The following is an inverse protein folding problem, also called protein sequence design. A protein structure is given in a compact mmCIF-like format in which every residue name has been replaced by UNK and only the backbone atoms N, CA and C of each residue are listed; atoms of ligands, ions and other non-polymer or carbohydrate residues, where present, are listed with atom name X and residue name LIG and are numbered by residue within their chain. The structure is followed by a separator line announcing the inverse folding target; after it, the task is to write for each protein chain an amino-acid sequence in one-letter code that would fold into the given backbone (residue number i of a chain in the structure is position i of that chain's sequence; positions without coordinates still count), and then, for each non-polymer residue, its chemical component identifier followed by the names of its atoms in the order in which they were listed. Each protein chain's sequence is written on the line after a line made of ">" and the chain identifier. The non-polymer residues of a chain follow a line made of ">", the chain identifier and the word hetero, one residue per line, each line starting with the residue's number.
data_IF_277008301258
#
_entry.id   IF_277008301258
#
_cell.length_a   1.000
_cell.length_b   1.000
_cell.length_c   1.000
_cell.angle_alpha   90.00
_cell.angle_beta   90.00
_cell.angle_gamma   90.00
#
_symmetry.space_group_name_H-M   'P 1'
#
loop_
_entity.id
_entity.type
_entity.pdbx_description
1 polymer ?
#
# COMPACT_ATOMS: atom_id res chain seq x y z
N UNK A 1 -15.44 -27.78 -4.22
CA UNK A 1 -13.90 -27.04 -3.16
C UNK A 1 -13.53 -26.15 -4.21
N UNK A 2 -13.90 -24.57 -3.61
CA UNK A 2 -13.21 -23.30 -4.70
C UNK A 2 -11.75 -23.82 -4.10
N UNK A 3 -10.88 -23.77 -4.83
CA UNK A 3 -9.76 -23.65 -4.76
C UNK A 3 -8.88 -21.81 -4.94
N UNK A 4 -9.05 -21.87 -3.13
CA UNK A 4 -8.65 -20.42 -2.58
C UNK A 4 -7.36 -20.72 -2.79
N UNK A 5 -6.74 -19.26 -3.72
CA UNK A 5 -5.72 -19.08 -3.75
C UNK A 5 -4.87 -18.09 -2.88
N UNK A 6 -3.95 -18.53 -2.06
CA UNK A 6 -3.57 -17.84 -0.64
C UNK A 6 -2.55 -16.54 -0.95
N UNK A 7 -1.97 -16.53 -2.08
CA UNK A 7 -0.78 -15.36 -2.14
C UNK A 7 -1.02 -15.15 -3.50
N UNK A 8 -1.28 -15.31 -4.74
CA UNK A 8 -1.59 -14.31 -5.22
C UNK A 8 -2.04 -13.58 -6.30
N UNK A 9 -2.08 -12.84 -6.11
CA UNK A 9 -1.97 -11.92 -7.76
C UNK A 9 -0.82 -12.96 -8.20
N UNK A 10 -1.28 -12.83 -9.50
CA UNK A 10 0.05 -13.13 -10.50
C UNK A 10 1.16 -11.82 -10.72
N UNK A 11 2.26 -11.63 -10.48
CA UNK A 11 2.60 -10.13 -10.61
C UNK A 11 2.48 -9.53 -11.23
N UNK A 12 1.85 -8.21 -11.05
CA UNK A 12 1.16 -7.66 -11.46
C UNK A 12 2.83 -6.44 -11.40
N UNK A 13 3.34 -6.58 -12.12
CA UNK A 13 4.37 -6.14 -12.23
C UNK A 13 4.56 -4.90 -13.33
N UNK A 14 5.10 -3.87 -12.46
CA UNK A 14 6.05 -2.34 -13.73
C UNK A 14 5.12 -1.49 -13.24
N UNK A 15 4.21 -1.34 -12.18
CA UNK A 15 3.19 -0.30 -12.26
C UNK A 15 2.69 -0.44 -10.72
N UNK A 16 3.41 0.51 -10.12
CA UNK A 16 2.91 0.88 -8.71
C UNK A 16 1.36 1.59 -8.59
N UNK A 17 0.68 1.66 -9.71
CA UNK A 17 -0.50 2.26 -9.70
C UNK A 17 -1.69 1.22 -10.46
N UNK A 18 -1.05 0.04 -10.94
CA UNK A 18 -2.31 -1.19 -11.33
C UNK A 18 -3.29 -1.57 -10.01
N UNK A 19 -2.81 -0.94 -8.83
CA UNK A 19 -3.53 -1.20 -7.74
C UNK A 19 -4.95 -0.36 -7.39
N UNK A 20 -4.77 0.56 -8.48
CA UNK A 20 -6.31 1.34 -8.28
C UNK A 20 -7.57 0.32 -9.09
N UNK A 21 -8.35 0.03 -8.62
CA UNK A 21 -9.47 -0.48 -9.54
C UNK A 21 -10.03 0.37 -10.76
N UNK A 22 -9.20 1.54 -11.06
CA UNK A 22 -9.72 1.89 -12.20
C UNK A 22 -9.58 0.81 -13.45
N UNK A 23 -8.46 0.43 -13.24
CA UNK A 23 -8.23 -0.78 -14.39
C UNK A 23 -9.05 -1.48 -14.93
N UNK A 24 -9.59 -1.98 -13.76
CA UNK A 24 -11.41 -2.99 -13.67
C UNK A 24 -12.51 -2.14 -14.22
N UNK A 25 -12.60 -1.20 -13.93
CA UNK A 25 -13.28 -0.52 -14.49
C UNK A 25 -13.58 -0.26 -15.72
N UNK A 26 -11.98 0.02 -16.30
CA UNK A 26 -12.18 0.14 -18.01
C UNK A 26 -12.05 -1.02 -18.42
N UNK A 27 -11.36 -2.51 -18.26
CA UNK A 27 -11.43 -3.26 -19.00
C UNK A 27 -12.74 -3.71 -19.23
N UNK A 28 -13.94 -3.76 -18.10
CA UNK A 28 -15.01 -4.01 -17.76
C UNK A 28 -16.07 -3.23 -18.81
N UNK A 29 -15.60 -1.75 -19.17
CA UNK A 29 -16.16 -0.89 -19.81
C UNK A 29 -16.14 -1.48 -21.28
N UNK A 30 -14.65 -1.35 -21.31
CA UNK A 30 -14.59 -1.90 -22.47
C UNK A 30 -15.45 -3.41 -23.72
N UNK A 31 -15.18 -4.13 -22.43
CA UNK A 31 -15.82 -4.96 -22.84
C UNK A 31 -17.56 -4.92 -22.78
N UNK A 32 -18.02 -4.12 -22.26
CA UNK A 32 -19.39 -3.73 -22.12
C UNK A 32 -19.37 -3.36 -23.84
N UNK A 33 -18.73 -2.75 -24.24
CA UNK A 33 -18.87 -1.37 -25.42
C UNK A 33 -18.57 -2.45 -26.84
N UNK A 34 -17.46 -3.31 -26.51
CA UNK A 34 -17.32 -3.91 -27.73
C UNK A 34 -17.46 -5.15 -27.90
N UNK A 35 -18.44 -6.10 -27.23
CA UNK A 35 -18.83 -6.86 -26.80
C UNK A 35 -18.27 -8.02 -26.14
N UNK A 36 -16.91 -8.08 -26.49
CA UNK A 36 -15.68 -8.52 -25.82
C UNK A 36 -14.62 -7.81 -25.20
N UNK A 37 -13.45 -8.60 -24.55
CA UNK A 37 -12.10 -8.04 -24.09
C UNK A 37 -11.06 -9.33 -24.94
N UNK A 38 -10.01 -9.01 -25.13
CA UNK A 38 -8.60 -9.87 -25.38
C UNK A 38 -7.78 -8.65 -24.95
N UNK A 39 -6.29 -9.33 -24.71
CA UNK A 39 -5.11 -9.26 -24.30
C UNK A 39 -5.06 -7.63 -25.81
N UNK A 40 -4.54 -7.88 -27.13
CA UNK A 40 -4.55 -6.91 -27.87
C UNK A 40 -5.42 -5.73 -27.60
N UNK A 41 -6.99 -6.14 -27.63
CA UNK A 41 -7.97 -5.15 -27.19
C UNK A 41 -7.29 -4.09 -26.34
N UNK A 42 -7.03 -4.62 -24.88
CA UNK A 42 -6.65 -4.09 -23.80
C UNK A 42 -5.22 -3.26 -24.07
N UNK A 43 -4.41 -3.72 -24.68
CA UNK A 43 -2.85 -3.28 -24.80
C UNK A 43 -3.81 -1.69 -25.65
N UNK A 44 -4.30 -1.79 -26.76
CA UNK A 44 -4.82 -0.44 -27.45
C UNK A 44 -5.33 0.75 -26.62
N UNK A 45 -6.83 0.35 -25.75
CA UNK A 45 -7.63 1.09 -25.63
C UNK A 45 -7.56 1.28 -24.19
N UNK A 46 -6.76 0.84 -23.11
CA UNK A 46 -6.79 1.19 -21.80
C UNK A 46 -6.00 2.78 -21.74
N UNK A 47 -4.61 2.38 -22.17
CA UNK A 47 -3.32 3.70 -22.50
C UNK A 47 -4.45 4.61 -22.69
N UNK A 48 -5.34 4.48 -23.49
CA UNK A 48 -6.47 6.08 -23.98
C UNK A 48 -6.99 6.47 -23.31
N UNK A 49 -7.80 5.29 -22.12
CA UNK A 49 -8.96 5.71 -20.98
C UNK A 49 -8.28 6.23 -19.78
N UNK A 50 -7.26 5.62 -19.67
CA UNK A 50 -6.11 6.32 -18.34
C UNK A 50 -5.58 7.27 -18.82
N UNK A 51 -5.07 7.92 -19.55
CA UNK A 51 -4.15 8.95 -19.84
C UNK A 51 -4.44 10.21 -18.91
N UNK A 52 -2.71 10.58 -18.01
CA UNK A 52 -3.28 11.16 -16.88
C UNK A 52 -3.98 10.72 -15.53
N UNK A 53 -4.07 9.70 -15.49
CA UNK A 53 -4.10 8.60 -14.12
C UNK A 53 -2.94 7.66 -14.27
N UNK A 54 -2.14 7.99 -15.27
CA UNK A 54 -1.34 5.74 -14.92
C UNK A 54 -0.47 6.83 -15.73
N UNK A 55 1.25 6.32 -15.88
CA UNK A 55 1.97 6.02 -16.46
C UNK A 55 1.88 5.45 -17.47
N UNK A 56 1.68 5.65 -17.97
CA UNK A 56 1.03 4.46 -19.50
C UNK A 56 2.16 3.87 -20.78
N UNK A 57 2.96 4.62 -20.66
CA UNK A 57 4.80 3.71 -21.15
C UNK A 57 5.34 2.97 -20.13
N UNK A 58 4.61 3.00 -19.17
CA UNK A 58 5.03 1.77 -17.93
C UNK A 58 4.10 0.42 -17.75
N UNK A 59 2.85 0.26 -18.65
CA UNK A 59 2.32 -0.59 -18.19
C UNK A 59 2.97 -2.10 -19.21
N UNK A 60 3.31 -2.80 -18.14
CA UNK A 60 4.14 -4.20 -19.43
C UNK A 60 2.77 -4.83 -20.54
N UNK A 61 2.92 -5.44 -20.93
CA UNK A 61 2.06 -6.63 -21.37
C UNK A 61 1.18 -7.41 -20.93
N UNK A 62 2.27 -7.94 -19.63
CA UNK A 62 1.83 -8.96 -18.53
C UNK A 62 0.66 -8.63 -17.51
N UNK A 63 0.61 -7.10 -17.20
CA UNK A 63 -0.03 -6.80 -16.56
C UNK A 63 -1.82 -6.84 -17.13
N UNK A 64 -1.85 -7.12 -18.78
CA UNK A 64 -3.59 -6.82 -18.96
C UNK A 64 -3.82 -7.92 -19.13
N UNK A 65 -2.59 -9.49 -19.53
CA UNK A 65 -3.39 -10.62 -19.12
C UNK A 65 -3.52 -11.32 -17.61
N UNK A 66 -2.74 -10.47 -16.72
CA UNK A 66 -3.32 -10.59 -15.41
C UNK A 66 -4.74 -10.49 -14.79
N UNK A 67 -4.89 -8.64 -15.42
CA UNK A 67 -5.93 -8.27 -15.46
C UNK A 67 -7.24 -9.16 -16.06
N UNK A 68 -7.08 -10.06 -17.48
CA UNK A 68 -8.23 -10.76 -17.79
C UNK A 68 -8.34 -11.66 -16.58
N UNK A 69 -7.43 -12.55 -16.18
CA UNK A 69 -7.06 -13.14 -15.28
C UNK A 69 -7.96 -13.26 -13.97
N UNK A 70 -7.43 -12.00 -13.32
CA UNK A 70 -8.61 -11.64 -12.08
C UNK A 70 -9.80 -11.06 -12.10
N UNK A 71 -10.17 -10.71 -13.46
CA UNK A 71 -11.40 -10.40 -14.07
C UNK A 71 -12.30 -11.75 -13.99
N UNK A 72 -11.28 -13.04 -14.68
CA UNK A 72 -12.28 -14.19 -15.00
C UNK A 72 -12.27 -14.74 -13.46
N UNK A 73 -11.26 -14.89 -12.14
CA UNK A 73 -11.54 -15.23 -10.97
C UNK A 73 -12.27 -14.33 -10.47
N UNK A 74 -13.08 -13.31 -10.25
CA UNK A 74 -14.04 -12.42 -9.48
C UNK A 74 -15.20 -13.07 -10.56
N UNK A 75 -14.78 -13.33 -11.60
CA UNK A 75 -16.54 -14.08 -12.26
C UNK A 75 -17.10 -13.19 -12.55
N UNK A 76 -16.17 -11.56 -12.95
CA UNK A 76 -16.71 -10.25 -13.75
C UNK A 76 -16.81 -10.47 -15.15
N UNK A 77 -16.16 -11.52 -16.12
CA UNK A 77 -15.69 -11.76 -17.37
C UNK A 77 -15.84 -13.59 -17.19
N UNK A 78 -16.35 -13.82 -18.71
CA UNK A 78 -16.31 -15.49 -18.66
C UNK A 78 -15.78 -15.71 -20.21
N UNK A 79 -14.76 -16.86 -20.07
CA UNK A 79 -14.05 -17.06 -21.76
C UNK A 79 -15.47 -17.94 -22.67
N UNK A 80 -15.47 -16.73 -23.28
CA UNK A 80 -15.89 -17.72 -24.62
C UNK A 80 -15.41 -18.18 -25.88
N UNK A 81 -14.45 -17.66 -26.41
CA UNK A 81 -13.17 -18.46 -27.16
C UNK A 81 -11.75 -18.34 -26.52
N UNK A 82 -10.99 -18.74 -27.35
CA UNK A 82 -9.72 -19.33 -27.05
C UNK A 82 -8.96 -18.07 -26.22
N UNK A 83 -9.58 -17.26 -26.76
CA UNK A 83 -8.88 -15.43 -26.41
C UNK A 83 -9.82 -14.61 -26.36
N UNK A 84 -11.12 -14.58 -26.52
CA UNK A 84 -12.30 -13.83 -26.52
C UNK A 84 -12.98 -14.03 -24.87
N UNK A 85 -13.01 -12.84 -24.03
CA UNK A 85 -13.76 -13.02 -22.81
C UNK A 85 -15.16 -12.03 -22.97
N UNK A 86 -16.39 -12.28 -22.07
CA UNK A 86 -17.41 -11.08 -22.20
C UNK A 86 -17.77 -10.89 -20.83
N UNK A 87 -18.32 -10.21 -20.98
CA UNK A 87 -18.60 -9.29 -19.30
C UNK A 87 -19.82 -10.33 -19.03
N UNK A 88 -19.57 -10.36 -17.74
CA UNK A 88 -20.57 -11.18 -17.00
C UNK A 88 -22.23 -10.00 -16.45
N UNK A 89 -22.62 -10.86 -15.53
CA UNK A 89 -24.09 -10.23 -15.03
C UNK A 89 -23.55 -9.44 -14.03
N UNK A 90 -22.85 -9.90 -13.14
CA UNK A 90 -21.84 -9.54 -11.99
C UNK A 90 -21.09 -8.54 -12.54
N UNK A 91 -20.23 -8.42 -14.00
CA UNK A 91 -19.19 -7.56 -13.83
C UNK A 91 -20.13 -6.27 -14.58
N UNK A 92 -21.66 -6.34 -14.94
CA UNK A 92 -22.20 -5.76 -15.38
C UNK A 92 -22.65 -4.89 -13.96
N UNK A 93 -23.25 -5.39 -13.08
CA UNK A 93 -23.54 -4.56 -11.63
C UNK A 93 -22.42 -4.03 -11.13
N UNK A 94 -20.93 -4.90 -11.05
CA UNK A 94 -19.80 -3.99 -10.43
C UNK A 94 -19.86 -2.58 -11.48
N UNK A 95 -19.82 -2.28 -12.63
CA UNK A 95 -19.15 -1.78 -13.54
C UNK A 95 -20.60 -0.46 -13.26
N UNK A 96 -22.10 -1.04 -12.87
CA UNK A 96 -22.93 0.14 -12.33
C UNK A 96 -22.46 0.99 -11.07
N UNK A 97 -22.22 -0.35 -10.66
CA UNK A 97 -21.79 1.20 -9.05
C UNK A 97 -20.65 1.32 -9.05
N UNK A 98 -19.20 1.24 -10.13
CA UNK A 98 -19.17 2.28 -10.16
C UNK A 98 -19.12 3.26 -10.65
N UNK A 99 -19.90 3.75 -11.45
CA UNK A 99 -20.36 4.74 -11.90
C UNK A 99 -21.71 5.48 -10.67
N UNK A 100 -22.16 4.87 -9.85
CA UNK A 100 -23.22 5.13 -9.08
C UNK A 100 -23.06 5.32 -7.47
N UNK A 101 -21.77 4.33 -6.80
CA UNK A 101 -21.81 4.30 -5.72
C UNK A 101 -20.20 3.59 -5.45
N UNK A 102 -19.28 4.81 -5.49
CA UNK A 102 -17.87 3.88 -5.50
C UNK A 102 -17.78 3.26 -4.09
N UNK A 103 -18.37 3.17 -3.06
CA UNK A 103 -17.95 2.83 -1.83
C UNK A 103 -18.59 1.11 -2.22
N UNK A 104 -19.77 0.92 -2.52
CA UNK A 104 -20.31 -0.15 -2.58
C UNK A 104 -19.73 -0.45 -3.28
N UNK A 105 -19.27 -0.38 -4.86
CA UNK A 105 -18.36 -1.05 -5.88
C UNK A 105 -16.94 -1.70 -4.73
N UNK A 106 -16.17 -1.14 -4.27
CA UNK A 106 -15.61 -0.91 -3.61
C UNK A 106 -15.70 -2.21 -2.89
N UNK A 107 -16.76 -2.49 -1.92
CA UNK A 107 -17.22 -3.26 -1.53
C UNK A 107 -17.33 -4.93 -2.11
N UNK A 108 -18.40 -4.39 -3.69
CA UNK A 108 -18.11 -5.79 -3.80
C UNK A 108 -16.93 -6.38 -4.52
N UNK A 109 -16.14 -5.79 -4.82
CA UNK A 109 -14.75 -5.78 -5.37
C UNK A 109 -14.23 -6.77 -4.57
N UNK A 110 -13.82 -6.38 -2.77
CA UNK A 110 -13.07 -6.92 -1.78
C UNK A 110 -14.20 -8.20 -1.40
N UNK A 111 -15.45 -8.71 -1.52
CA UNK A 111 -16.05 -9.35 -1.46
C UNK A 111 -15.76 -10.57 -2.42
N UNK A 112 -15.62 -10.41 -4.05
CA UNK A 112 -15.28 -10.96 -4.80
C UNK A 112 -13.52 -11.50 -4.51
N UNK A 113 -12.79 -10.36 -3.71
CA UNK A 113 -11.49 -10.40 -3.83
C UNK A 113 -10.91 -11.82 -2.68
N UNK A 114 -11.68 -11.48 -1.67
CA UNK A 114 -12.01 -12.65 -0.65
C UNK A 114 -12.48 -14.34 -1.29
N UNK A 115 -13.41 -14.10 -2.00
CA UNK A 115 -13.69 -15.50 -2.66
C UNK A 115 -12.46 -16.33 -3.11
N UNK A 116 -11.59 -15.29 -3.82
CA UNK A 116 -10.29 -16.20 -4.57
C UNK A 116 -9.06 -16.09 -3.93
N UNK A 117 -9.26 -14.84 -2.71
CA UNK A 117 -7.94 -14.97 -1.86
C UNK A 117 -7.54 -14.71 -0.81
N UNK A 118 -7.57 -14.97 0.04
CA UNK A 118 -7.48 -15.04 1.70
C UNK A 118 -6.65 -14.14 2.53
N UNK A 119 -5.75 -13.70 0.92
CA UNK A 119 -4.71 -12.00 1.74
C UNK A 119 -5.05 -11.34 2.78
N UNK A 120 -6.67 -10.53 1.60
CA UNK A 120 -7.01 -9.42 2.75
C UNK A 120 -7.01 -9.53 4.29
N UNK A 121 -7.86 -10.63 4.85
CA UNK A 121 -8.03 -11.02 6.09
C UNK A 121 -7.09 -11.73 6.96
N UNK A 122 -6.19 -12.22 6.37
CA UNK A 122 -4.70 -12.55 6.79
C UNK A 122 -3.79 -11.73 7.03
N UNK A 123 -3.90 -10.96 6.33
CA UNK A 123 -2.48 -9.35 6.39
C UNK A 123 -3.26 -9.10 7.35
N UNK A 124 -4.09 -8.32 7.69
CA UNK A 124 -4.51 -7.60 8.61
C UNK A 124 -4.54 -8.56 10.10
N UNK A 125 -5.03 -9.70 10.10
CA UNK A 125 -4.59 -10.08 11.47
C UNK A 125 -3.34 -10.62 11.95
N UNK A 126 -2.54 -10.70 10.36
CA UNK A 126 -0.83 -10.78 10.57
C UNK A 126 -0.22 -9.78 11.33
N UNK A 127 -0.78 -8.31 11.37
CA UNK A 127 -0.47 -7.18 11.75
C UNK A 127 -0.60 -7.25 12.93
N UNK A 128 -2.15 -7.20 13.40
CA UNK A 128 -2.33 -7.37 14.85
C UNK A 128 -1.66 -8.17 15.83
N UNK A 129 -1.17 -9.37 15.06
CA UNK A 129 -0.72 -10.39 16.05
C UNK A 129 1.19 -10.09 15.91
N UNK A 130 1.37 -9.52 14.96
CA UNK A 130 3.16 -9.35 15.13
C UNK A 130 2.96 -7.71 16.31
N UNK A 131 2.20 -7.12 16.40
CA UNK A 131 2.52 -5.94 17.31
C UNK A 131 0.46 -5.14 18.23
N UNK A 132 0.24 -6.24 18.89
CA UNK A 132 -0.85 -5.97 19.58
C UNK A 132 -1.10 -4.92 20.13
N UNK A 133 0.25 -4.58 20.97
CA UNK A 133 -0.10 -3.41 21.96
C UNK A 133 0.23 -2.31 21.45
N UNK A 134 0.70 -1.91 20.21
CA UNK A 134 0.39 -0.73 19.48
C UNK A 134 -0.48 -0.72 18.06
N UNK A 135 -1.65 -1.73 18.23
CA UNK A 135 -2.39 -1.78 17.56
C UNK A 135 -2.44 -2.18 15.92
N UNK A 136 -1.52 -2.79 16.40
CA UNK A 136 -1.09 -4.07 14.51
C UNK A 136 -0.12 -3.40 13.81
N UNK A 137 0.56 -1.95 14.46
CA UNK A 137 1.78 -1.19 13.95
C UNK A 137 2.99 -2.10 13.18
N UNK A 138 3.51 -2.16 12.07
CA UNK A 138 4.80 -2.94 12.11
C UNK A 138 5.64 -2.07 10.98
N UNK A 139 6.90 -2.42 11.39
CA UNK A 139 8.19 -1.59 10.44
C UNK A 139 8.18 -2.75 9.12
N UNK A 140 8.33 -2.37 8.44
CA UNK A 140 9.62 -3.37 7.18
C UNK A 140 10.68 -2.33 6.80
N UNK A 141 11.98 -2.69 7.67
CA UNK A 141 13.00 -1.82 7.85
C UNK A 141 13.81 -1.40 6.56
N UNK A 142 14.40 0.08 6.59
CA UNK A 142 15.34 -0.05 5.50
C UNK A 142 16.91 0.57 6.01
N UNK A 143 17.52 0.57 5.38
CA UNK A 143 18.65 1.36 6.23
C UNK A 143 18.57 2.95 6.03
N UNK A 144 18.80 3.05 7.84
CA UNK A 144 18.35 4.56 8.43
C UNK A 144 19.47 6.20 6.75
N UNK A 145 18.53 7.14 6.87
CA UNK A 145 18.84 8.12 5.55
C UNK A 145 20.42 8.00 6.05
N UNK A 146 20.76 8.70 7.13
CA UNK A 146 21.89 8.85 7.62
C UNK A 146 23.60 7.74 7.77
N UNK A 147 22.74 7.07 7.65
CA UNK A 147 24.07 5.60 7.66
C UNK A 147 24.89 5.90 7.20
N UNK A 148 26.26 5.84 7.19
CA UNK A 148 27.43 6.42 6.82
C UNK A 148 27.30 4.43 6.22
N UNK A 149 27.33 4.54 4.59
CA UNK A 149 27.83 3.02 3.91
C UNK A 149 28.95 3.67 3.19
N UNK A 150 30.06 3.03 2.74
CA UNK A 150 30.87 3.25 1.85
C UNK A 150 29.90 2.46 0.76
N UNK A 151 30.35 3.53 -0.79
CA UNK A 151 30.43 3.45 -2.18
C UNK A 151 30.93 2.02 -2.55
N UNK A 152 30.31 0.95 -2.40
CA UNK A 152 31.25 -0.24 -2.84
C UNK A 152 30.01 -0.87 -4.11
N UNK A 153 30.62 -1.79 -5.20
CA UNK A 153 30.18 -2.69 -5.86
C UNK A 153 28.70 -3.15 -5.47
N UNK A 154 27.65 -3.64 -6.45
CA UNK A 154 26.77 -4.45 -5.93
C UNK A 154 27.51 -5.69 -5.89
N UNK A 155 27.96 -6.02 -6.82
CA UNK A 155 28.99 -7.54 -6.70
C UNK A 155 30.11 -7.57 -5.68
N UNK A 156 30.03 -6.73 -4.67
CA UNK A 156 31.04 -6.97 -3.52
C UNK A 156 30.14 -7.69 -2.12
N UNK A 157 30.39 -8.77 -2.22
CA UNK A 157 29.53 -9.56 -1.21
C UNK A 157 30.40 -9.75 0.40
N UNK A 158 30.87 -8.69 0.39
CA UNK A 158 32.05 -8.87 1.68
C UNK A 158 30.90 -8.16 2.63
N UNK A 159 30.49 -9.09 4.15
CA UNK A 159 30.28 -8.87 4.71
C UNK A 159 30.62 -7.65 6.34
N UNK A 160 30.72 -6.55 6.17
CA UNK A 160 31.27 -6.06 6.97
C UNK A 160 30.82 -5.17 8.50
N UNK A 161 31.66 -4.89 9.23
CA UNK A 161 31.06 -4.34 10.23
C UNK A 161 30.19 -3.13 10.67
N UNK A 162 30.50 -2.69 9.19
CA UNK A 162 29.39 -1.25 9.32
C UNK A 162 28.21 -1.38 8.37
N UNK A 163 28.18 -2.36 8.05
CA UNK A 163 26.61 -3.39 7.82
C UNK A 163 26.26 -3.93 8.79
N UNK A 164 27.27 -4.44 9.46
CA UNK A 164 26.37 -4.97 10.86
C UNK A 164 25.99 -4.05 11.74
N UNK A 165 26.83 -2.62 11.63
CA UNK A 165 26.58 -2.04 12.68
C UNK A 165 25.05 -1.28 12.47
N UNK A 166 24.81 -0.54 11.03
CA UNK A 166 23.96 0.12 10.12
C UNK A 166 22.60 -0.97 10.40
N UNK A 167 22.43 -2.26 10.11
CA UNK A 167 21.63 -2.83 10.76
C UNK A 167 20.92 -3.12 12.39
N UNK A 168 22.05 -3.40 13.17
CA UNK A 168 21.63 -3.34 14.33
C UNK A 168 20.91 -1.92 15.05
N UNK A 169 21.74 -0.99 14.47
CA UNK A 169 21.23 0.73 14.80
C UNK A 169 19.52 0.74 14.30
N UNK A 170 19.48 0.38 12.68
CA UNK A 170 18.26 0.59 12.19
C UNK A 170 17.30 -0.50 12.49
N UNK A 171 17.22 -1.36 13.19
CA UNK A 171 16.56 -2.19 14.28
C UNK A 171 16.18 -1.12 15.60
N UNK A 172 17.03 -1.29 16.23
CA UNK A 172 17.17 -0.64 17.67
C UNK A 172 16.42 1.10 17.69
N UNK A 173 16.73 1.79 16.57
CA UNK A 173 16.28 2.45 16.23
C UNK A 173 14.47 3.16 16.08
N UNK A 174 14.21 1.80 15.14
CA UNK A 174 12.41 1.45 15.28
C UNK A 174 12.37 0.98 16.12
N UNK A 175 12.41 0.04 16.52
CA UNK A 175 12.25 -0.45 18.46
C UNK A 175 11.92 0.66 19.57
N UNK A 176 12.40 1.72 19.26
CA UNK A 176 12.75 3.06 19.90
C UNK A 176 11.44 4.00 19.98
N UNK A 177 11.08 3.93 18.44
CA UNK A 177 10.33 4.91 17.88
C UNK A 177 8.53 4.14 17.85
N UNK A 178 8.30 2.63 17.78
CA UNK A 178 7.55 1.71 17.78
C UNK A 178 7.87 0.51 18.56
N UNK A 179 7.31 0.30 19.48
CA UNK A 179 7.45 -0.63 20.48
C UNK A 179 6.86 -1.95 19.95
N UNK A 180 7.62 -3.17 20.11
CA UNK A 180 6.88 -4.29 19.79
C UNK A 180 6.88 -4.50 17.88
N UNK A 181 7.59 -3.52 16.71
CA UNK A 181 7.44 -3.22 15.85
C UNK A 181 8.60 -3.66 15.13
N UNK A 182 9.45 -4.51 16.18
CA UNK A 182 10.43 -5.61 15.35
C UNK A 182 10.52 -7.02 16.36
N UNK A 183 10.12 -8.19 15.90
CA UNK A 183 9.60 -9.35 16.94
C UNK A 183 11.00 -10.11 16.43
N UNK A 184 12.16 -9.75 16.51
CA UNK A 184 13.53 -10.28 16.39
C UNK A 184 14.15 -10.29 17.01
N UNK A 185 14.84 -11.18 17.70
CA UNK A 185 16.16 -11.45 18.16
C UNK A 185 17.49 -10.92 17.15
N UNK A 186 18.50 -9.92 17.64
CA UNK A 186 19.34 -8.74 16.96
C UNK A 186 20.52 -9.98 16.40
N UNK A 187 20.63 -10.88 17.15
CA UNK A 187 21.90 -12.31 16.49
C UNK A 187 21.24 -12.64 15.46
N UNK A 188 19.76 -13.43 15.34
CA UNK A 188 19.09 -13.92 14.32
C UNK A 188 19.06 -13.30 13.43
N UNK A 189 18.48 -11.86 13.38
CA UNK A 189 18.17 -10.72 12.48
C UNK A 189 19.70 -10.97 11.71
N UNK A 190 20.86 -10.53 12.11
CA UNK A 190 22.19 -10.17 11.06
C UNK A 190 22.55 -11.44 10.74
N UNK A 191 22.20 -12.70 11.08
CA UNK A 191 22.33 -13.50 10.45
C UNK A 191 21.56 -14.08 8.96
N UNK A 192 20.20 -13.78 9.36
CA UNK A 192 19.50 -13.88 8.23
C UNK A 192 19.94 -12.76 7.13
N UNK A 193 19.94 -11.64 7.50
CA UNK A 193 20.78 -10.13 6.92
C UNK A 193 21.82 -10.72 6.29
N UNK A 194 22.65 -11.13 6.72
CA UNK A 194 24.00 -11.45 6.21
C UNK A 194 23.86 -12.79 4.79
N UNK A 195 23.03 -14.01 5.21
CA UNK A 195 22.96 -14.72 4.21
C UNK A 195 22.00 -14.37 2.94
N UNK A 196 21.09 -13.25 3.33
CA UNK A 196 20.56 -12.60 2.04
C UNK A 196 21.20 -11.79 1.16
N UNK A 197 21.82 -11.06 1.98
CA UNK A 197 22.69 -10.08 1.38
C UNK A 197 23.74 -10.77 0.47
N UNK A 198 24.45 -11.86 1.25
CA UNK A 198 25.46 -12.42 -0.06
C UNK A 198 24.57 -13.51 -0.96
N UNK A 199 23.61 -13.88 -0.36
CA UNK A 199 22.84 -14.18 -1.83
C UNK A 199 22.25 -13.34 -3.17
N UNK A 200 22.27 -12.11 -2.85
CA UNK A 200 21.85 -10.73 -3.69
C UNK A 200 22.42 -10.94 -4.49
N UNK A 201 23.69 -10.99 -3.74
CA UNK A 201 25.41 -10.39 -4.42
C UNK A 201 25.65 -11.25 -5.68
N UNK A 202 25.18 -12.50 -5.23
CA UNK A 202 25.88 -13.53 -6.45
C UNK A 202 24.88 -13.33 -7.93
N UNK A 203 23.92 -12.99 -7.31
CA UNK A 203 22.54 -12.58 -8.77
C UNK A 203 22.90 -11.27 -9.33
N UNK A 204 23.67 -11.67 -10.69
CA UNK A 204 24.12 -10.55 -11.73
C UNK A 204 22.34 -9.59 -11.46
N UNK A 205 23.03 -8.22 -11.45
CA UNK A 205 21.26 -7.75 -11.64
C UNK A 205 21.31 -7.49 -13.07
N UNK A 206 19.65 -7.87 -13.64
CA UNK A 206 19.36 -7.42 -15.08
C UNK A 206 18.05 -6.35 -15.00
N UNK A 207 18.44 -5.96 -16.10
CA UNK A 207 17.22 -4.65 -16.70
C UNK A 207 17.15 -5.10 -17.97
N UNK A 208 15.48 -5.99 -17.83
CA UNK A 208 15.25 -5.54 -19.57
C UNK A 208 16.27 -6.58 -20.25
N UNK A 209 16.62 -7.95 -19.66
CA UNK A 209 17.23 -9.22 -20.26
C UNK A 209 18.73 -8.61 -20.55
N UNK A 210 19.05 -7.36 -20.17
CA UNK A 210 20.60 -6.55 -19.97
C UNK A 210 21.45 -6.46 -18.86
N UNK A 211 22.19 -7.10 -18.95
CA UNK A 211 23.37 -6.87 -17.27
C UNK A 211 23.45 -5.68 -17.03
N UNK A 212 23.43 -5.14 -16.32
CA UNK A 212 23.51 -3.99 -15.64
C UNK A 212 25.06 -3.37 -15.42
N UNK A 213 26.06 -2.61 -15.92
CA UNK A 213 27.00 -2.19 -15.34
C UNK A 213 27.67 -2.48 -14.19
N UNK A 214 28.42 -2.78 -13.31
CA UNK A 214 28.96 -2.45 -12.06
C UNK A 214 28.68 -1.00 -11.75
N UNK A 215 29.12 0.09 -12.19
CA UNK A 215 28.71 1.57 -12.07
C UNK A 215 27.28 2.25 -11.44
N UNK A 216 26.77 1.42 -12.18
CA UNK A 216 24.71 2.18 -12.09
C UNK A 216 24.53 2.19 -10.29
N UNK A 217 24.88 3.46 -10.24
CA UNK A 217 24.42 3.84 -8.70
C UNK A 217 23.21 3.57 -8.01
N UNK A 218 22.46 2.81 -9.03
CA UNK A 218 20.94 2.17 -8.20
C UNK A 218 21.31 0.99 -8.25
N UNK A 219 22.24 0.45 -7.89
CA UNK A 219 23.10 -0.77 -7.83
C UNK A 219 24.22 -0.72 -6.68
N UNK A 220 23.85 -0.02 -5.49
CA UNK A 220 25.05 0.21 -4.32
C UNK A 220 24.73 -0.61 -3.10
N UNK A 221 25.60 -0.91 -2.72
CA UNK A 221 25.70 -1.57 -1.01
C UNK A 221 24.40 -1.08 -0.31
N UNK A 222 24.24 -0.01 -0.01
CA UNK A 222 22.77 0.47 0.36
C UNK A 222 21.95 0.04 -0.19
N UNK A 223 21.95 -0.15 -1.35
CA UNK A 223 20.56 -0.63 -2.14
C UNK A 223 19.99 -2.15 -1.91
N UNK A 224 21.48 -2.47 -2.12
CA UNK A 224 21.21 -4.30 -1.61
C UNK A 224 20.96 -4.47 -0.44
N UNK A 225 21.33 -3.69 0.52
CA UNK A 225 21.14 -3.86 2.07
C UNK A 225 19.87 -3.52 2.51
N UNK A 226 19.08 -2.83 1.57
CA UNK A 226 17.93 -2.37 1.68
C UNK A 226 16.72 -3.22 1.34
N UNK A 227 17.46 -3.88 0.10
CA UNK A 227 16.44 -5.07 -0.30
C UNK A 227 16.28 -6.31 0.49
N UNK A 228 17.85 -6.76 0.90
CA UNK A 228 17.68 -7.97 2.28
C UNK A 228 16.65 -7.49 3.29
N UNK A 229 17.10 -6.17 3.85
CA UNK A 229 16.01 -6.06 4.93
C UNK A 229 14.58 -6.18 4.79
N UNK A 230 14.23 -5.71 3.48
CA UNK A 230 12.75 -5.94 3.25
C UNK A 230 12.10 -7.46 2.88
N UNK A 231 13.53 -8.02 2.29
CA UNK A 231 12.85 -9.77 2.19
C UNK A 231 12.64 -10.36 3.09
N UNK A 232 13.61 -9.80 4.01
CA UNK A 232 14.00 -11.22 5.70
C UNK A 232 12.82 -10.38 6.01
N UNK A 233 12.11 -9.43 6.21
CA UNK A 233 11.20 -8.63 7.31
C UNK A 233 9.92 -9.06 6.29
N UNK A 234 9.45 -9.19 5.13
CA UNK A 234 8.53 -9.43 4.71
C UNK A 234 8.18 -10.81 4.76
N UNK A 235 9.17 -11.92 4.57
CA UNK A 235 9.71 -13.50 4.28
C UNK A 235 8.97 -13.72 6.07
N UNK A 236 9.50 -13.19 7.49
CA UNK A 236 9.53 -13.54 8.57
C UNK A 236 8.34 -12.76 9.54
N UNK A 237 7.79 -11.79 9.19
CA UNK A 237 6.31 -11.11 9.25
C UNK A 237 5.43 -11.78 8.54
N UNK A 238 5.41 -12.64 7.11
CA UNK A 238 4.52 -12.70 6.64
C UNK A 238 4.37 -13.75 5.85
N UNK A 239 5.48 -14.63 6.49
CA UNK A 239 5.80 -16.11 6.44
C UNK A 239 4.35 -16.83 6.43
N UNK A 240 3.68 -17.72 5.49
CA UNK A 240 2.53 -18.17 5.47
C UNK A 240 2.67 -19.34 6.30
N UNK A 241 1.92 -19.71 7.62
CA UNK A 241 1.51 -20.78 8.10
C UNK A 241 0.07 -20.86 7.72
N UNK A 242 -0.25 -21.91 7.66
CA UNK A 242 -2.02 -22.24 7.52
C UNK A 242 -2.26 -22.42 8.98
N UNK A 243 -3.25 -21.88 9.79
CA UNK A 243 -3.49 -21.82 10.99
C UNK A 243 -4.55 -23.28 11.34
N UNK A 244 -5.20 -23.74 10.19
CA UNK A 244 -5.98 -24.80 10.42
C UNK A 244 -5.50 -26.01 10.11
N UNK A 245 -4.34 -26.41 9.56
CA UNK A 245 -3.85 -27.63 9.15
C UNK A 245 -2.52 -27.31 9.59
N UNK A 246 -2.06 -26.50 10.16
CA UNK A 246 -0.63 -26.32 10.75
C UNK A 246 0.66 -26.68 9.87
N UNK A 247 0.32 -26.95 8.72
CA UNK A 247 1.21 -27.36 7.64
C UNK A 247 1.66 -26.44 6.40
N UNK A 248 2.49 -26.44 6.14
CA UNK A 248 2.80 -25.42 5.26
C UNK A 248 2.14 -25.95 3.81
N UNK A 249 1.56 -25.02 3.05
CA UNK A 249 0.64 -25.22 2.10
C UNK A 249 1.71 -25.68 0.55
N UNK A 250 1.08 -27.13 0.98
CA UNK A 250 1.46 -27.94 -0.42
C UNK A 250 1.19 -27.66 -1.80
N UNK A 251 0.36 -27.19 -1.92
CA UNK A 251 -0.68 -26.82 -3.28
C UNK A 251 -0.03 -25.70 -4.02
N UNK A 252 0.43 -24.83 -3.34
CA UNK A 252 1.79 -23.60 -4.07
C UNK A 252 2.87 -23.80 -4.10
N UNK A 253 4.08 -24.94 -2.87
CA UNK A 253 5.47 -24.61 -3.33
C UNK A 253 6.18 -23.34 -2.47
N UNK A 254 4.96 -22.28 -2.28
CA UNK A 254 5.84 -21.30 -1.58
C UNK A 254 4.86 -20.94 -0.85
N UNK A 255 5.38 -20.50 0.27
CA UNK A 255 4.79 -21.01 2.14
C UNK A 255 4.85 -19.69 2.47
N UNK A 256 5.62 -18.51 2.04
CA UNK A 256 6.09 -17.13 2.30
C UNK A 256 5.07 -16.25 0.65
N UNK A 257 4.83 -15.05 1.69
CA UNK A 257 4.86 -13.81 0.97
C UNK A 257 6.70 -13.35 0.35
N UNK A 258 6.53 -13.36 -1.09
CA UNK A 258 7.31 -13.12 -1.44
C UNK A 258 7.21 -10.91 -1.33
N UNK A 259 8.42 -10.26 -1.52
CA UNK A 259 8.82 -9.09 -1.17
C UNK A 259 7.78 -8.31 -2.67
N UNK A 260 7.78 -9.00 -3.35
CA UNK A 260 6.99 -8.47 -5.00
C UNK A 260 5.24 -8.87 -4.56
N UNK A 261 4.86 -9.68 -4.04
CA UNK A 261 3.46 -10.14 -3.64
C UNK A 261 2.83 -8.94 -2.47
N UNK A 262 3.88 -8.67 -1.71
CA UNK A 262 3.69 -7.53 -0.26
C UNK A 262 3.63 -6.32 -1.06
N UNK A 263 4.48 -6.15 -2.18
CA UNK A 263 4.72 -4.53 -2.71
C UNK A 263 2.74 -4.56 -3.79
N UNK A 264 2.24 -5.58 -4.08
CA UNK A 264 1.04 -5.50 -4.88
C UNK A 264 -0.45 -5.28 -3.83
N UNK A 265 -0.22 -6.01 -2.84
CA UNK A 265 -0.81 -6.44 -1.62
C UNK A 265 -1.17 -5.05 -0.60
N UNK A 266 0.13 -4.08 -0.20
CA UNK A 266 -0.06 -3.12 0.40
C UNK A 266 -0.69 -2.08 -0.24
N UNK A 267 -0.50 -1.58 -1.51
CA UNK A 267 -1.56 -0.52 -2.12
C UNK A 267 -3.06 -0.93 -2.25
N UNK A 268 -3.32 -2.31 -2.39
CA UNK A 268 -4.38 -2.80 -2.55
C UNK A 268 -5.13 -2.16 -1.57
N UNK A 269 -4.60 -3.51 -0.21
CA UNK A 269 -5.32 -3.18 1.04
C UNK A 269 -5.52 -1.55 1.46
N UNK A 270 -4.57 -0.87 1.01
CA UNK A 270 -4.81 0.72 1.47
C UNK A 270 -5.62 0.86 0.31
N UNK A 271 -5.98 0.86 -0.58
CA UNK A 271 -7.72 1.30 -1.71
C UNK A 271 -8.74 0.60 -0.92
N UNK A 272 -8.94 -0.61 -0.41
CA UNK A 272 -10.14 -0.87 0.07
C UNK A 272 -9.94 -0.41 1.86
N UNK A 273 -9.44 0.65 2.26
CA UNK A 273 -9.12 1.12 3.02
C UNK A 273 -9.51 0.18 4.28
N UNK A 274 -8.14 -0.74 4.30
CA UNK A 274 -8.01 -1.97 5.01
C UNK A 274 -7.00 -1.71 5.79
N UNK A 275 -5.88 -0.65 5.52
CA UNK A 275 -4.38 -0.15 6.18
C UNK A 275 -3.74 0.70 5.37
N UNK A 276 -3.29 1.34 6.29
CA UNK A 276 -2.41 2.21 5.15
C UNK A 276 -1.26 1.51 5.00
N UNK A 277 -0.15 2.61 4.78
CA UNK A 277 1.35 2.33 4.61
C UNK A 277 2.11 3.71 4.43
N UNK A 278 3.35 4.02 4.53
CA UNK A 278 4.00 5.02 4.56
C UNK A 278 5.20 4.85 4.58
N UNK A 279 6.12 5.23 3.31
CA UNK A 279 7.48 4.57 3.57
C UNK A 279 8.60 6.25 3.51
N UNK A 280 8.11 7.43 4.09
CA UNK A 280 8.61 8.60 4.08
C UNK A 280 8.32 9.02 5.60
N UNK A 281 8.37 8.65 6.98
CA UNK A 281 8.12 8.88 7.80
C UNK A 281 9.59 9.47 8.38
N UNK A 282 10.20 10.46 8.32
CA UNK A 282 11.42 10.84 8.25
C UNK A 282 12.49 10.12 10.03
N UNK A 283 11.13 9.81 10.75
CA UNK A 283 11.05 9.09 12.02
C UNK A 283 11.31 8.01 12.21
N UNK A 284 11.11 7.34 10.89
CA UNK A 284 10.85 5.72 11.07
C UNK A 284 11.47 5.26 9.68
N UNK A 285 12.89 4.34 10.25
CA UNK A 285 13.84 3.84 9.68
C UNK A 285 12.79 2.71 8.05
N UNK A 286 11.99 2.74 7.30
CA UNK A 286 11.24 2.11 7.05
C UNK A 286 9.99 2.14 6.08
N UNK A 287 9.25 0.99 6.01
CA UNK A 287 7.92 1.46 5.09
C UNK A 287 7.11 1.04 7.05
N UNK A 288 6.37 1.95 7.18
CA UNK A 288 5.43 1.63 8.86
C UNK A 288 3.87 1.27 7.57
N UNK A 289 3.52 0.12 8.23
CA UNK A 289 2.09 -0.55 8.13
C UNK A 289 1.28 -0.39 9.31
N UNK A 290 0.06 0.31 9.17
CA UNK A 290 -0.91 -0.17 10.43
C UNK A 290 -2.03 -0.24 9.63
N UNK A 291 -3.37 -1.21 10.49
CA UNK A 291 -4.46 -1.21 10.16
C UNK A 291 -5.31 0.08 10.69
N UNK A 292 -6.17 -0.12 9.72
CA UNK A 292 -6.84 1.42 9.86
C UNK A 292 -8.34 1.06 10.74
N UNK A 293 -8.16 1.88 12.07
CA UNK A 293 -9.15 2.07 12.55
C UNK A 293 -9.82 0.79 13.46
N UNK A 294 -10.22 1.10 14.64
CA UNK A 294 -11.37 -0.67 15.39
C UNK A 294 -11.34 -1.50 14.89
N UNK A 295 -10.14 -2.47 14.65
CA UNK A 295 -10.65 -3.66 14.47
C UNK A 295 -11.08 -4.60 15.32
N UNK A 296 -12.10 -5.55 15.68
CA UNK A 296 -12.97 -6.30 16.45
C UNK A 296 -12.63 -7.48 15.76
N UNK A 297 -12.36 -8.75 16.77
CA UNK A 297 -12.09 -10.31 16.27
C UNK A 297 -13.52 -10.16 17.20
N UNK A 298 -14.51 -10.91 16.01
CA UNK A 298 -15.15 -12.03 17.18
C UNK A 298 -17.04 -11.78 17.12
N UNK A 299 -17.53 -12.51 17.75
CA UNK A 299 -19.31 -12.02 17.75
C UNK A 299 -19.67 -11.44 18.69
N UNK A 300 -19.60 -9.86 18.21
CA UNK A 300 -20.52 -9.08 18.98
C UNK A 300 -21.72 -8.46 17.92
N UNK A 301 -22.77 -8.92 18.53
CA UNK A 301 -23.88 -8.53 18.29
C UNK A 301 -23.83 -6.74 18.47
N UNK A 302 -22.82 -5.96 18.15
CA UNK A 302 -22.88 -4.89 18.34
C UNK A 302 -23.43 -3.74 17.14
N UNK A 303 -24.33 -3.22 17.31
CA UNK A 303 -24.69 -2.07 15.97
C UNK A 303 -23.96 -1.76 15.49
N UNK A 304 -23.11 -2.00 14.79
CA UNK A 304 -21.99 -0.85 13.88
C UNK A 304 -22.67 -1.02 12.51
N UNK A 305 -22.49 0.61 12.22
CA UNK A 305 -22.80 0.80 11.14
C UNK A 305 -21.12 1.20 10.42
N UNK A 306 -20.80 -0.89 10.30
CA UNK A 306 -19.76 -0.72 9.51
C UNK A 306 -19.34 -1.72 8.49
N UNK A 307 -18.71 -0.96 8.05
CA UNK A 307 -18.14 -1.60 6.60
C UNK A 307 -16.69 -1.53 6.07
N UNK A 308 -16.17 -2.02 5.16
CA UNK A 308 -16.05 -3.39 5.01
C UNK A 308 -15.97 -4.97 6.18
N UNK A 309 -16.58 -6.25 6.12
CA UNK A 309 -16.05 -7.03 7.35
C UNK A 309 -15.54 -8.28 6.15
N UNK A 310 -14.23 -8.72 6.53
CA UNK A 310 -13.09 -9.42 6.55
C UNK A 310 -13.45 -11.03 6.66
N UNK A 311 -13.70 -12.16 6.45
CA UNK A 311 -13.59 -13.03 6.27
C UNK A 311 -12.24 -13.93 6.66
N UNK A 312 -11.72 -14.26 8.06
CA UNK A 312 -10.22 -14.86 7.72
C UNK A 312 -10.61 -16.54 7.60
N UNK A 313 -9.32 -17.41 7.35
CA UNK A 313 -9.74 -18.77 7.15
C UNK A 313 -9.97 -19.44 8.36
N UNK A 314 -10.49 -19.12 9.56
CA UNK A 314 -11.33 -19.72 10.59
C UNK A 314 -12.96 -18.90 10.57
N UNK A 315 -13.27 -18.62 9.34
CA UNK A 315 -14.71 -18.06 9.25
C UNK A 315 -14.94 -17.51 10.33
N UNK A 316 -14.16 -16.48 10.96
CA UNK A 316 -14.48 -15.50 12.05
C UNK A 316 -14.96 -14.08 10.88
N UNK A 317 -15.71 -13.63 11.46
CA UNK A 317 -15.84 -12.00 10.54
C UNK A 317 -14.85 -11.07 11.63
N UNK A 318 -14.43 -10.16 10.98
CA UNK A 318 -13.73 -9.16 11.04
C UNK A 318 -14.76 -8.18 10.90
N UNK A 319 -14.50 -7.25 11.86
CA UNK A 319 -15.38 -6.01 11.08
C UNK A 319 -13.85 -4.57 11.33
N UNK A 320 -13.87 -4.02 10.53
CA UNK A 320 -13.53 -2.61 10.04
C UNK A 320 -14.91 -1.69 10.62
N UNK A 321 -14.30 -0.76 11.65
CA UNK A 321 -15.05 0.51 11.92
C UNK A 321 -14.35 1.56 11.30
N UNK A 322 -15.33 2.44 10.76
CA UNK A 322 -14.55 3.47 9.56
C UNK A 322 -15.45 4.98 10.51
N UNK A 323 -14.21 5.44 10.68
CA UNK A 323 -14.78 6.95 11.82
C UNK A 323 -15.51 7.62 11.01
N UNK A 324 -16.75 8.60 10.98
CA UNK A 324 -17.69 9.18 10.14
C UNK A 324 -17.17 10.59 10.61
N UNK A 325 -17.04 11.61 9.79
CA UNK A 325 -16.90 13.03 9.90
C UNK A 325 -17.63 13.35 11.58
N UNK A 326 -18.30 13.30 11.77
CA UNK A 326 -19.08 14.01 12.87
C UNK A 326 -18.74 13.45 14.08
N UNK A 327 -18.29 11.94 13.71
CA UNK A 327 -17.76 11.51 15.33
C UNK A 327 -16.62 11.96 15.67
N UNK A 328 -15.45 12.54 14.67
CA UNK A 328 -14.10 12.42 14.88
C UNK A 328 -13.66 13.93 14.45
N UNK A 329 -14.69 14.47 13.70
CA UNK A 329 -14.38 16.21 13.66
C UNK A 329 -13.25 16.79 14.53
N UNK A 330 -13.80 17.16 15.59
CA UNK A 330 -12.58 17.61 16.59
C UNK A 330 -11.59 16.99 16.72
N UNK A 331 -11.26 15.54 16.54
CA UNK A 331 -9.87 15.25 17.12
C UNK A 331 -8.99 15.41 15.84
N UNK A 332 -9.68 15.35 14.48
CA UNK A 332 -9.16 15.87 12.93
C UNK A 332 -8.88 16.90 12.58
N UNK A 333 -9.18 17.89 13.36
CA UNK A 333 -9.05 19.22 13.39
C UNK A 333 -7.84 19.55 14.28
N UNK A 334 -8.18 19.43 15.13
CA UNK A 334 -6.73 18.78 16.57
C UNK A 334 -5.51 18.56 15.60
N UNK A 335 -6.07 17.11 15.38
CA UNK A 335 -4.67 16.35 14.86
C UNK A 335 -3.71 17.05 13.73
N UNK A 336 -4.73 17.49 13.06
CA UNK A 336 -4.21 18.45 11.79
C UNK A 336 -3.83 19.45 12.25
N UNK A 337 -3.52 20.38 12.62
CA UNK A 337 -2.79 21.42 13.86
C UNK A 337 -1.67 21.25 14.37
N UNK A 338 -2.21 20.03 15.14
CA UNK A 338 -0.37 19.26 16.11
C UNK A 338 0.16 19.13 14.65
N UNK A 339 -0.02 18.13 13.98
CA UNK A 339 0.81 17.66 12.86
C UNK A 339 1.27 18.75 12.06
N UNK A 340 0.67 19.61 11.66
CA UNK A 340 1.11 20.67 10.57
C UNK A 340 2.44 21.51 11.94
N UNK A 341 1.97 21.76 13.29
CA UNK A 341 2.59 22.82 14.38
C UNK A 341 4.02 21.97 14.26
N UNK A 342 4.36 20.86 14.37
CA UNK A 342 5.53 20.14 14.79
C UNK A 342 6.10 20.24 13.65
N UNK A 343 5.89 19.56 12.13
CA UNK A 343 6.97 19.94 11.16
C UNK A 343 6.96 21.61 10.81
N UNK A 344 6.20 22.23 11.09
CA UNK A 344 6.58 23.95 10.66
C UNK A 344 7.77 24.27 12.14
N UNK A 345 7.60 23.76 12.92
CA UNK A 345 8.88 23.96 14.20
C UNK A 345 9.76 23.45 13.40
N UNK A 346 10.39 22.33 12.86
CA UNK A 346 10.83 21.28 12.49
C UNK A 346 11.74 21.88 11.62
N UNK A 347 11.06 22.92 10.69
CA UNK A 347 11.35 22.93 9.35
C UNK A 347 11.79 24.50 8.75
N UNK A 348 10.99 25.84 10.05
CA UNK A 348 10.79 27.23 9.84
C UNK A 348 10.07 27.45 8.57
N UNK A 349 9.54 26.32 7.81
CA UNK A 349 8.75 26.34 6.46
C UNK A 349 7.45 26.81 6.37
N UNK A 350 6.64 27.88 6.33
CA UNK A 350 5.34 27.91 6.46
C UNK A 350 4.59 26.95 5.54
N UNK A 351 4.75 26.55 4.37
CA UNK A 351 4.49 25.57 3.07
C UNK A 351 4.73 24.33 3.42
N UNK A 352 4.00 23.03 3.83
CA UNK A 352 4.44 21.74 4.57
C UNK A 352 4.09 21.01 3.24
N UNK A 353 4.96 19.89 3.19
CA UNK A 353 4.38 18.72 2.40
C UNK A 353 2.68 18.09 3.22
N UNK A 354 2.05 18.28 1.92
CA UNK A 354 0.62 17.89 2.20
C UNK A 354 0.40 16.15 2.45
N UNK A 355 1.41 15.66 1.83
CA UNK A 355 1.51 14.15 1.67
C UNK A 355 2.17 13.81 3.33
N UNK A 356 3.11 14.54 3.51
CA UNK A 356 3.44 13.94 4.91
C UNK A 356 2.75 14.36 6.50
N UNK A 357 1.90 15.43 6.22
CA UNK A 357 0.76 15.61 6.70
C UNK A 357 -0.40 14.92 7.00
N UNK A 358 -0.72 14.01 6.03
CA UNK A 358 -1.37 13.37 5.28
C UNK A 358 -1.00 11.21 6.25
N UNK A 359 -0.28 11.57 5.77
CA UNK A 359 0.49 10.03 6.22
C UNK A 359 0.98 10.05 7.42
N UNK A 360 0.91 11.04 8.45
CA UNK A 360 1.07 11.71 10.14
C UNK A 360 -0.58 11.29 10.72
N UNK A 361 -1.52 11.90 9.93
CA UNK A 361 -2.64 12.17 10.69
C UNK A 361 -3.51 11.34 10.21
N UNK A 362 -2.94 10.07 9.21
CA UNK A 362 -4.19 8.66 8.80
C UNK A 362 -3.38 7.93 9.87
N UNK A 363 -2.08 7.90 10.09
CA UNK A 363 -1.63 7.05 11.56
C UNK A 363 -1.94 7.36 12.94
N UNK A 364 -2.54 8.39 13.03
CA UNK A 364 -2.98 9.05 14.40
C UNK A 364 -4.04 8.59 14.65
N UNK A 365 -4.50 9.15 13.76
CA UNK A 365 -6.49 8.96 13.74
C UNK A 365 -6.94 7.14 13.73
N UNK A 366 -5.94 6.58 12.55
CA UNK A 366 -6.66 5.68 11.72
C UNK A 366 -7.68 5.78 10.67
N UNK A 367 -7.08 6.39 9.86
CA UNK A 367 -8.26 6.96 8.95
C UNK A 367 -7.54 6.46 7.67
N UNK A 368 -8.18 5.80 6.66
CA UNK A 368 -7.51 5.83 5.04
C UNK A 368 -7.30 7.45 4.26
N UNK A 369 -6.27 7.42 3.46
CA UNK A 369 -6.07 8.48 2.99
C UNK A 369 -7.24 9.21 1.88
N UNK A 370 -7.72 8.55 1.74
CA UNK A 370 -9.46 9.22 1.06
C UNK A 370 -10.30 9.82 2.42
N UNK A 371 -10.54 9.05 3.32
CA UNK A 371 -11.10 9.80 4.55
C UNK A 371 -10.48 10.65 4.73
N UNK A 372 -9.36 10.61 4.54
CA UNK A 372 -7.99 12.59 4.95
C UNK A 372 -8.54 13.20 4.31
N UNK A 373 -8.83 13.28 2.52
CA UNK A 373 -9.31 14.02 1.51
C UNK A 373 -10.43 14.62 1.91
N UNK A 374 -11.79 13.25 2.02
CA UNK A 374 -12.89 14.14 2.63
C UNK A 374 -12.58 14.69 3.63
N UNK A 375 -12.04 14.43 4.65
CA UNK A 375 -12.02 15.49 5.73
C UNK A 375 -11.61 16.64 6.36
N UNK A 376 -10.16 16.76 5.13
CA UNK A 376 -9.77 17.99 4.62
C UNK A 376 -10.13 18.97 3.89
N UNK A 377 -11.04 18.22 2.36
CA UNK A 377 -11.91 19.09 2.02
C UNK A 377 -13.09 19.58 3.16
N UNK A 378 -13.98 18.95 3.66
CA UNK A 378 -14.81 19.87 4.57
C UNK A 378 -13.72 20.86 5.38
N UNK A 379 -12.89 20.73 6.50
CA UNK A 379 -11.74 21.64 7.00
C UNK A 379 -11.89 22.78 6.10
N UNK A 380 -11.15 22.26 4.86
CA UNK A 380 -10.99 23.51 4.25
C UNK A 380 -12.06 24.57 3.88
N UNK A 381 -13.75 23.97 3.30
CA UNK A 381 -14.89 24.65 3.04
C UNK A 381 -15.20 25.21 4.70
N UNK A 382 -15.17 24.76 5.98
CA UNK A 382 -15.15 25.60 7.14
C UNK A 382 -14.43 26.82 6.71
N UNK A 383 -13.02 26.41 7.17
CA UNK A 383 -11.69 27.26 6.72
C UNK A 383 -12.37 28.90 5.89
N UNK A 384 -12.95 28.56 4.68
CA UNK A 384 -13.24 29.51 3.74
C UNK A 384 -14.36 30.50 4.49
N UNK A 385 -15.42 29.30 4.90
CA UNK A 385 -16.49 30.03 5.64
C UNK A 385 -16.34 31.21 6.90
N UNK A 386 -15.23 31.17 7.17
CA UNK A 386 -14.54 31.18 9.13
C UNK A 386 -15.60 30.15 9.70
N UNK A 387 -15.63 29.45 9.96
CA UNK A 387 -16.14 28.63 10.85
C UNK A 387 -15.01 28.06 11.86
N UNK A 388 -13.73 28.22 11.20
CA UNK A 388 -12.62 27.77 12.31
C UNK A 388 -11.68 28.85 12.26
N UNK A 389 -11.08 28.98 13.96
CA UNK A 389 -10.30 30.20 13.37
C UNK A 389 -8.61 29.79 12.82
N UNK A 390 -8.80 29.12 12.35
CA UNK A 390 -7.81 28.95 11.14
C UNK A 390 -8.06 29.30 9.62
N UNK A 391 -7.16 29.83 9.02
CA UNK A 391 -7.01 30.20 7.31
C UNK A 391 -6.16 28.69 6.99
N UNK A 392 -6.73 28.02 6.22
CA UNK A 392 -5.93 27.01 5.43
C UNK A 392 -5.71 27.26 3.91
N UNK A 393 -4.36 26.76 3.69
CA UNK A 393 -3.97 27.46 2.18
C UNK A 393 -3.58 26.12 1.87
N UNK A 394 -4.28 26.04 0.53
CA UNK A 394 -3.39 24.51 -0.58
C UNK A 394 -2.45 25.39 -1.85
N UNK A 395 -1.73 24.47 -2.14
CA UNK A 395 -0.90 24.49 -3.21
C UNK A 395 -0.37 23.47 -3.79
N UNK A 396 -0.06 23.47 -5.11
CA UNK A 396 0.59 22.16 -6.16
C UNK A 396 2.12 22.87 -6.24
N UNK A 397 2.70 22.25 -5.71
CA UNK A 397 4.30 22.32 -5.99
C UNK A 397 4.37 21.90 -7.66
N UNK A 398 4.51 22.71 -8.83
CA UNK A 398 4.68 22.73 -9.84
C UNK A 398 6.70 21.86 -10.12
N UNK A 399 7.38 22.14 -9.03
CA UNK A 399 9.08 21.93 -8.99
C UNK A 399 9.21 20.36 -8.62
N UNK A 400 8.18 19.83 -7.95
CA UNK A 400 7.67 18.12 -7.90
C UNK A 400 8.50 17.72 -9.38
N UNK A 401 9.00 16.63 -9.68
CA UNK A 401 9.42 16.04 -10.48
C UNK A 401 8.51 15.16 -10.99
N UNK A 402 7.22 15.24 -12.06
CA UNK A 402 6.35 14.18 -12.48
C UNK A 402 6.64 12.65 -11.94
N UNK A 403 7.67 12.20 -11.79
CA UNK A 403 8.16 10.74 -12.01
C UNK A 403 8.68 10.67 -9.87
N UNK A 404 8.52 11.68 -9.40
CA UNK A 404 8.63 11.65 -8.01
C UNK A 404 6.71 11.31 -7.32
N UNK A 405 6.15 12.61 -8.03
CA UNK A 405 4.81 13.03 -7.81
C UNK A 405 3.74 10.89 -8.28
N UNK A 406 4.35 10.28 -8.66
CA UNK A 406 3.95 9.07 -9.33
C UNK A 406 4.00 7.89 -8.27
N UNK A 407 5.04 8.23 -7.57
CA UNK A 407 5.63 6.77 -6.50
C UNK A 407 4.78 7.29 -5.01
N UNK A 408 4.50 8.42 -4.60
CA UNK A 408 3.47 8.96 -3.46
C UNK A 408 2.37 9.61 -4.23
N UNK A 409 0.86 9.06 -3.61
CA UNK A 409 -0.82 9.43 -3.70
C UNK A 409 -0.81 10.66 -3.75
N UNK A 410 -0.63 11.36 -4.22
CA UNK A 410 -1.28 12.71 -4.23
C UNK A 410 -2.51 12.94 -3.69
N UNK A 411 -3.10 14.55 -2.77
CA UNK A 411 -4.22 14.38 -2.27
C UNK A 411 -4.79 15.17 -3.19
N UNK A 412 -5.92 14.68 -3.25
CA UNK A 412 -6.89 15.52 -4.65
C UNK A 412 -8.54 15.95 -3.76
N UNK A 413 -8.30 17.26 -4.09
CA UNK A 413 -9.79 18.11 -3.42
C UNK A 413 -10.37 18.17 -4.88
N UNK A 414 -12.21 17.84 -4.89
CA UNK A 414 -12.59 18.63 -5.73
C UNK A 414 -11.61 17.90 -7.31
N UNK A 415 -11.10 16.88 -7.58
CA UNK A 415 -10.20 16.88 -8.31
C UNK A 415 -8.99 17.44 -9.08
N UNK A 416 -8.99 18.40 -8.17
CA UNK A 416 -7.47 18.95 -8.23
C UNK A 416 -6.50 18.14 -7.19
N UNK A 417 -5.16 18.19 -7.88
CA UNK A 417 -4.13 17.69 -6.77
C UNK A 417 -3.80 18.92 -6.21
N UNK A 418 -3.03 18.38 -5.14
CA UNK A 418 -2.26 19.43 -4.08
C UNK A 418 -1.71 18.46 -3.35
N UNK A 419 0.32 19.42 -3.42
CA UNK A 419 0.94 18.96 -2.51
C UNK A 419 1.63 19.11 -1.07
N UNK A 420 1.09 20.46 -1.26
CA UNK A 420 1.52 21.97 -0.27
C UNK A 420 0.52 22.11 0.88
N UNK A 421 0.37 22.54 2.15
CA UNK A 421 -0.63 23.12 3.06
C UNK A 421 0.51 23.88 3.65
N UNK A 422 -0.67 25.16 3.96
CA UNK A 422 -0.29 25.81 4.94
C UNK A 422 -1.45 26.31 5.71
N UNK A 423 -1.25 26.50 7.07
CA UNK A 423 -2.05 26.73 8.10
C UNK A 423 -1.94 27.87 9.33
N UNK A 424 -2.68 28.65 8.91
CA UNK A 424 -2.68 30.25 9.71
C UNK A 424 -3.62 30.54 10.98
N UNK A 425 -3.50 30.86 11.95
CA UNK A 425 -4.21 31.31 13.06
C UNK A 425 -5.10 32.60 12.26
N UNK A 426 -6.73 32.87 12.35
CA UNK A 426 -7.16 33.94 12.11
C UNK A 426 -6.94 34.56 13.44
N UNK A 427 -6.37 35.95 13.13
CA UNK A 427 -6.39 36.94 14.61
C UNK A 427 -8.13 37.52 14.06
N UNK A 428 -8.08 37.19 15.43
CA UNK A 428 -9.81 37.93 15.88
C UNK A 428 -9.46 39.67 16.05
#
# INVERSE_FOLDING_TARGET
>A
MNNVRLWTPPSLYGVGHFTEFNLYREALSIAKSKGFIDKALLVREIPQRVKGLVLVDSISETVYMDLIRELTHFGFIQKESKNEFRITVAGMEYLELCSCNKERAQDKLLERMQEVFVTPAWFINRLWELNPDNQGQVVIPMPLKNASLKSRKWADNEWTDELTAVSIETIRWGKKKIAGCFPYDESQWIEDLRNEYQRLGSQKPRKNNREIPDDDVNYSQRNRLSLAMKTIAVKKFFSRYNPVTQEADFLNKRSDMTHRSFMVWCPRLENFSLMCYTDNNPEIPGRLLYPISSFKVGNTSASFTSKPYLRDNKDRILYIHTPQWDDIKNDFITTLLEVYQNYYNKQTIIYISLQDIRDEVCRLLRISPYQFEDFLQTTYEMSVKHEINYSISLETDIRLDMKVKINRRGVYLNGIMYSLIAIKPLYV
#
